data_IF_734905353692
#
_entry.id   IF_734905353692
#
_cell.length_a   1.000
_cell.length_b   1.000
_cell.length_c   1.000
_cell.angle_alpha   90.00
_cell.angle_beta   90.00
_cell.angle_gamma   90.00
#
_symmetry.space_group_name_H-M   'P 1'
#
loop_
_entity.id
_entity.type
_entity.pdbx_description
1 polymer ?
#
# COMPACT_ATOMS: atom_id res chain seq x y z
N UNK A 1 26.08 -11.94 24.24
CA UNK A 1 27.09 -11.71 22.93
C UNK A 1 28.97 -11.33 23.92
N UNK A 2 29.65 -11.82 23.36
CA UNK A 2 30.88 -10.37 23.95
C UNK A 2 31.31 -10.14 22.43
N UNK A 3 30.58 -10.72 20.90
CA UNK A 3 31.20 -9.62 20.16
C UNK A 3 30.69 -8.79 19.33
N UNK A 4 31.20 -7.42 19.12
CA UNK A 4 29.95 -6.31 18.54
C UNK A 4 29.41 -6.42 17.65
N UNK A 5 28.07 -6.32 17.49
CA UNK A 5 26.84 -6.93 16.43
C UNK A 5 27.25 -6.58 14.95
N UNK A 6 28.12 -5.07 14.61
CA UNK A 6 28.74 -4.69 13.62
C UNK A 6 29.58 -6.25 12.62
N UNK A 7 29.88 -6.75 13.49
CA UNK A 7 30.66 -8.26 12.93
C UNK A 7 30.14 -8.85 12.41
N UNK A 8 28.66 -8.98 12.71
CA UNK A 8 28.06 -9.97 12.13
C UNK A 8 27.53 -9.81 10.62
N UNK A 9 27.93 -8.94 9.87
CA UNK A 9 27.55 -8.64 8.31
C UNK A 9 27.70 -9.59 7.51
N UNK A 10 28.83 -10.46 7.62
CA UNK A 10 29.07 -12.16 6.82
C UNK A 10 28.15 -13.06 7.19
N UNK A 11 28.29 -12.66 8.49
CA UNK A 11 27.26 -13.81 9.06
C UNK A 11 25.64 -13.75 8.30
N UNK A 12 24.78 -12.55 8.71
CA UNK A 12 23.53 -12.23 8.19
C UNK A 12 23.87 -13.17 6.52
N UNK A 13 24.81 -12.65 6.16
CA UNK A 13 24.76 -12.58 4.29
C UNK A 13 25.00 -13.97 4.16
N UNK A 14 25.85 -14.69 4.47
CA UNK A 14 26.06 -16.25 4.71
C UNK A 14 24.78 -17.00 4.89
N UNK A 15 24.48 -17.27 6.55
CA UNK A 15 23.74 -17.63 6.89
C UNK A 15 21.98 -17.34 7.21
N UNK A 16 22.02 -16.34 7.27
CA UNK A 16 20.51 -15.54 7.67
C UNK A 16 20.19 -15.00 6.13
N UNK A 17 20.62 -14.32 5.36
CA UNK A 17 19.42 -13.95 3.87
C UNK A 17 19.02 -14.60 3.32
N UNK A 18 19.31 -15.96 3.01
CA UNK A 18 18.61 -16.72 2.55
C UNK A 18 17.61 -17.34 3.04
N UNK A 19 17.05 -17.35 4.11
CA UNK A 19 15.98 -17.45 4.41
C UNK A 19 14.80 -16.39 4.30
N UNK A 20 15.35 -15.14 4.20
CA UNK A 20 14.54 -13.45 3.73
C UNK A 20 14.41 -13.99 2.20
N UNK A 21 15.44 -14.27 1.66
CA UNK A 21 15.12 -13.99 0.28
C UNK A 21 14.22 -15.28 -0.28
N UNK A 22 14.00 -16.60 0.58
CA UNK A 22 13.25 -17.76 -0.22
C UNK A 22 12.13 -17.10 0.17
N UNK A 23 11.79 -16.16 0.90
CA UNK A 23 9.94 -15.90 1.26
C UNK A 23 9.45 -16.00 0.05
N UNK A 24 8.07 -16.39 -0.62
CA UNK A 24 7.59 -15.74 -1.97
C UNK A 24 7.41 -14.46 -2.03
N UNK A 25 7.62 -13.35 -2.96
CA UNK A 25 7.38 -12.12 -2.94
C UNK A 25 8.36 -11.22 -2.18
N UNK A 26 9.16 -11.61 -2.24
CA UNK A 26 10.55 -10.72 -1.41
C UNK A 26 11.12 -10.51 -3.00
N UNK A 27 11.31 -9.24 -2.75
CA UNK A 27 12.30 -9.06 -3.96
C UNK A 27 13.53 -8.94 -3.84
N UNK A 28 13.40 -8.07 -2.80
CA UNK A 28 15.03 -7.68 -2.60
C UNK A 28 15.35 -7.36 -1.10
N UNK A 29 16.85 -7.44 -0.29
CA UNK A 29 16.63 -7.33 0.80
C UNK A 29 17.59 -5.79 1.33
N UNK A 30 17.01 -4.66 1.62
CA UNK A 30 17.94 -3.49 2.29
C UNK A 30 18.83 -4.20 3.49
N UNK A 31 19.93 -3.68 3.79
CA UNK A 31 21.00 -4.36 4.58
C UNK A 31 21.97 -3.11 4.73
N UNK A 32 21.69 -2.18 6.44
CA UNK A 32 22.15 -1.30 6.65
C UNK A 32 22.96 -1.30 7.88
N UNK A 33 24.21 -1.09 7.92
CA UNK A 33 25.29 -1.01 8.77
C UNK A 33 26.00 -2.78 8.88
N UNK A 34 26.80 -2.41 9.94
CA UNK A 34 27.78 -4.01 9.70
C UNK A 34 28.97 -3.79 9.15
N UNK A 35 29.92 -4.86 9.22
CA UNK A 35 31.48 -4.95 8.66
C UNK A 35 31.42 -6.30 8.30
N UNK A 36 32.19 -6.47 7.10
CA UNK A 36 32.02 -8.23 6.34
C UNK A 36 33.89 -8.38 6.85
N UNK A 37 33.63 -10.26 6.98
CA UNK A 37 34.94 -10.29 7.79
C UNK A 37 36.11 -10.41 6.47
N UNK A 38 37.04 -9.70 6.53
CA UNK A 38 38.12 -9.95 5.73
C UNK A 38 39.03 -10.28 6.14
N UNK A 39 39.76 -11.04 5.44
CA UNK A 39 41.35 -11.54 5.81
C UNK A 39 42.69 -10.59 5.11
N UNK A 40 43.07 -9.93 6.71
CA UNK A 40 43.91 -8.32 6.15
C UNK A 40 45.28 -8.91 6.38
N UNK A 41 45.81 -8.26 5.54
CA UNK A 41 47.52 -8.79 5.13
C UNK A 41 48.37 -7.24 5.42
N UNK A 42 48.67 -7.47 7.01
CA UNK A 42 49.33 -5.90 7.20
C UNK A 42 50.74 -6.23 6.63
N UNK A 43 51.17 -5.58 5.33
CA UNK A 43 52.63 -5.82 4.99
C UNK A 43 53.76 -4.55 6.05
N UNK A 44 55.06 -5.35 6.17
CA UNK A 44 55.25 -4.50 6.84
C UNK A 44 56.61 -3.66 5.38
N UNK A 45 56.38 -2.50 5.46
CA UNK A 45 57.76 -1.69 3.90
C UNK A 45 59.15 -1.70 4.47
N UNK A 46 59.29 -1.84 5.47
CA UNK A 46 60.58 -1.81 5.90
C UNK A 46 60.96 -3.66 5.60
N UNK A 47 60.51 -4.57 5.99
CA UNK A 47 60.80 -5.36 5.55
C UNK A 47 60.71 -5.77 3.72
N UNK A 48 59.94 -5.26 3.36
CA UNK A 48 59.30 -5.39 1.58
C UNK A 48 60.93 -4.86 1.21
N UNK A 49 61.44 -3.87 1.76
CA UNK A 49 62.62 -2.79 1.28
C UNK A 49 63.75 -4.03 1.27
N UNK A 50 63.89 -4.58 2.25
CA UNK A 50 64.81 -5.40 2.59
C UNK A 50 65.02 -6.82 1.54
N UNK A 51 64.66 -6.96 1.46
CA UNK A 51 64.03 -8.07 -0.31
C UNK A 51 63.72 -8.03 -1.35
N UNK A 52 64.00 -6.19 -1.86
CA UNK A 52 64.09 -5.52 -2.54
C UNK A 52 62.42 -6.33 -3.54
N UNK A 53 61.32 -6.12 -2.88
CA UNK A 53 59.86 -6.01 -3.08
C UNK A 53 59.61 -5.13 -3.16
N UNK A 54 58.06 -5.21 -3.80
CA UNK A 54 57.10 -3.78 -3.91
C UNK A 54 55.72 -4.44 -3.39
N UNK A 55 55.24 -3.55 -2.35
CA UNK A 55 53.66 -3.84 -2.73
C UNK A 55 52.83 -4.34 -3.47
N UNK A 56 53.03 -3.83 -4.93
CA UNK A 56 52.74 -4.70 -6.08
C UNK A 56 53.34 -5.97 -6.24
N UNK A 57 54.36 -6.73 -6.18
CA UNK A 57 54.99 -7.90 -6.21
C UNK A 57 54.30 -8.97 -5.20
N UNK A 58 54.07 -8.18 -4.42
CA UNK A 58 52.75 -9.20 -2.93
C UNK A 58 51.85 -9.26 -3.59
N UNK A 59 51.12 -8.48 -4.49
CA UNK A 59 49.31 -8.15 -4.44
C UNK A 59 49.22 -9.07 -5.50
N UNK A 60 50.49 -9.07 -6.70
CA UNK A 60 50.02 -9.94 -7.92
C UNK A 60 50.59 -11.09 -7.10
N UNK A 61 51.50 -11.44 -6.68
CA UNK A 61 51.50 -13.14 -5.76
C UNK A 61 50.17 -13.65 -5.61
N UNK A 62 50.02 -12.69 -4.64
CA UNK A 62 48.03 -13.26 -3.96
C UNK A 62 47.51 -13.30 -4.81
N UNK A 63 47.43 -12.59 -5.54
CA UNK A 63 46.06 -12.93 -6.84
C UNK A 63 46.48 -13.72 -7.93
N UNK A 64 47.63 -14.12 -8.21
CA UNK A 64 48.29 -15.73 -8.54
C UNK A 64 48.10 -16.49 -7.90
N UNK A 65 48.10 -16.70 -6.34
CA UNK A 65 47.80 -17.61 -5.56
C UNK A 65 46.54 -18.31 -5.06
N UNK A 66 45.61 -17.45 -5.17
CA UNK A 66 44.15 -16.96 -4.45
C UNK A 66 43.29 -17.65 -5.87
N UNK A 67 43.39 -18.40 -6.63
CA UNK A 67 43.00 -18.86 -8.46
C UNK A 67 42.04 -20.40 -8.18
N UNK A 68 41.06 -20.36 -8.36
CA UNK A 68 40.82 -21.94 -8.89
C UNK A 68 40.54 -22.04 -10.12
N UNK A 69 41.83 -22.81 -10.20
CA UNK A 69 41.82 -23.08 -11.90
C UNK A 69 41.35 -24.65 -12.61
N UNK A 70 40.30 -24.83 -13.29
CA UNK A 70 40.17 -25.80 -14.31
C UNK A 70 41.28 -26.68 -14.87
N UNK A 71 41.63 -27.72 -14.17
CA UNK A 71 42.66 -28.96 -14.93
C UNK A 71 42.34 -30.20 -15.90
N UNK A 72 40.64 -29.81 -16.50
CA UNK A 72 40.15 -30.51 -17.28
C UNK A 72 39.58 -31.85 -17.09
N UNK A 73 39.21 -32.85 -17.73
CA UNK A 73 39.11 -34.20 -17.55
C UNK A 73 39.96 -34.94 -17.93
N UNK A 74 39.98 -35.97 -16.98
CA UNK A 74 40.65 -37.18 -17.24
C UNK A 74 39.69 -38.40 -17.81
N UNK A 75 39.54 -38.57 -18.87
CA UNK A 75 38.82 -40.40 -19.01
C UNK A 75 39.43 -41.63 -18.91
N UNK A 76 38.97 -42.15 -18.03
CA UNK A 76 39.75 -43.77 -17.49
C UNK A 76 38.28 -44.45 -17.42
N UNK A 77 38.94 -45.40 -18.45
CA UNK A 77 37.90 -46.45 -19.01
C UNK A 77 36.56 -46.10 -19.53
N UNK A 78 35.52 -46.38 -18.82
CA UNK A 78 33.63 -46.19 -19.12
C UNK A 78 34.19 -44.95 -18.17
N UNK A 79 34.59 -44.00 -17.76
CA UNK A 79 34.42 -42.76 -16.59
C UNK A 79 35.10 -41.57 -17.17
N UNK A 80 34.56 -40.34 -16.97
CA UNK A 80 35.31 -39.38 -16.98
C UNK A 80 35.28 -38.52 -15.63
N UNK A 81 36.50 -38.08 -15.64
CA UNK A 81 36.17 -37.29 -14.21
C UNK A 81 36.73 -35.96 -14.40
N UNK A 82 36.48 -35.07 -14.02
CA UNK A 82 36.62 -33.59 -14.05
C UNK A 82 37.80 -33.85 -12.59
N UNK A 83 38.89 -32.87 -13.19
CA UNK A 83 40.02 -32.30 -12.41
C UNK A 83 40.13 -30.96 -11.87
N UNK A 84 39.80 -30.38 -10.74
CA UNK A 84 39.62 -29.28 -10.40
C UNK A 84 40.75 -29.03 -9.47
N UNK A 85 41.51 -27.95 -9.46
CA UNK A 85 42.23 -27.16 -8.56
C UNK A 85 41.39 -26.57 -7.38
N UNK A 86 41.76 -26.90 -6.29
CA UNK A 86 40.85 -25.73 -4.86
C UNK A 86 42.32 -24.99 -4.82
N UNK A 87 42.07 -23.52 -4.74
CA UNK A 87 43.14 -22.70 -3.96
C UNK A 87 43.02 -21.44 -3.64
N UNK A 88 41.55 -21.60 -3.58
CA UNK A 88 41.15 -20.18 -2.47
C UNK A 88 41.66 -20.46 -0.90
N UNK A 89 41.67 -19.10 -0.53
CA UNK A 89 42.27 -19.05 1.09
C UNK A 89 41.22 -18.94 1.87
N UNK A 90 40.82 -19.91 2.68
CA UNK A 90 40.05 -20.27 3.76
C UNK A 90 40.53 -19.19 5.19
N UNK A 91 42.04 -19.54 5.41
CA UNK A 91 42.42 -19.36 6.68
C UNK A 91 43.57 -18.41 6.20
N UNK A 92 44.09 -18.01 7.73
CA UNK A 92 45.07 -16.91 7.71
C UNK A 92 46.58 -17.24 7.29
N UNK A 93 46.83 -19.06 7.77
CA UNK A 93 47.95 -19.89 8.33
C UNK A 93 48.30 -20.38 6.99
N UNK A 94 47.33 -20.43 5.77
CA UNK A 94 47.26 -20.53 4.42
C UNK A 94 47.89 -19.58 3.47
N UNK A 95 47.90 -17.89 3.94
CA UNK A 95 48.41 -16.67 2.62
C UNK A 95 49.63 -16.53 3.49
N UNK A 96 49.84 -16.94 4.75
CA UNK A 96 51.01 -16.54 5.04
C UNK A 96 51.74 -18.04 4.92
N UNK A 97 52.00 -18.87 4.25
CA UNK A 97 52.89 -20.23 3.81
C UNK A 97 52.87 -19.54 2.17
N UNK A 98 52.19 -18.83 1.56
CA UNK A 98 52.70 -18.22 -0.18
C UNK A 98 54.04 -17.82 -0.58
N UNK A 99 54.43 -18.24 -1.32
CA UNK A 99 55.61 -18.06 -1.54
C UNK A 99 56.16 -16.83 -2.36
N UNK A 100 56.57 -15.73 -1.94
CA UNK A 100 56.78 -14.41 -2.72
C UNK A 100 57.68 -14.26 -3.71
N UNK A 101 58.91 -15.32 -3.12
CA UNK A 101 60.50 -15.45 -3.90
C UNK A 101 61.19 -16.49 -3.53
N UNK A 102 61.33 -16.99 -4.33
CA UNK A 102 62.54 -18.47 -4.52
C UNK A 102 63.22 -18.26 -4.88
N UNK A 103 64.94 -17.82 -4.58
CA UNK A 103 66.33 -17.71 -5.07
C UNK A 103 67.22 -19.16 -5.22
N UNK A 104 66.58 -20.15 -4.97
CA UNK A 104 66.42 -21.29 -4.64
C UNK A 104 67.75 -21.95 -3.93
N UNK A 105 68.20 -20.93 -3.10
CA UNK A 105 68.22 -21.36 -1.48
C UNK A 105 68.01 -20.57 -0.32
N UNK A 106 67.01 -20.08 -0.63
CA UNK A 106 66.30 -19.68 0.33
C UNK A 106 64.59 -19.22 -0.20
N UNK A 107 63.25 -19.76 0.61
CA UNK A 107 62.32 -19.39 -0.07
C UNK A 107 61.33 -18.04 0.56
N UNK A 108 60.99 -16.90 0.49
CA UNK A 108 60.82 -16.18 0.75
C UNK A 108 59.13 -16.50 1.22
N UNK A 109 58.99 -16.30 2.29
CA UNK A 109 57.11 -16.65 2.46
C UNK A 109 56.49 -15.30 3.20
N UNK A 110 55.70 -14.99 2.17
CA UNK A 110 54.78 -13.71 2.99
C UNK A 110 54.63 -13.43 4.59
N UNK A 111 54.85 -14.67 5.52
CA UNK A 111 55.09 -14.34 6.72
C UNK A 111 56.49 -13.83 6.89
N UNK A 112 57.10 -14.23 5.77
CA UNK A 112 58.48 -12.98 6.62
C UNK A 112 58.12 -11.47 6.44
N UNK A 113 57.43 -10.81 5.63
CA UNK A 113 57.34 -9.35 5.42
C UNK A 113 55.67 -9.49 5.80
N UNK A 114 54.73 -9.75 6.36
CA UNK A 114 53.77 -9.26 6.30
C UNK A 114 52.52 -10.19 7.76
N UNK A 115 51.99 -9.67 8.24
CA UNK A 115 51.35 -10.56 9.46
C UNK A 115 49.52 -10.72 8.79
N UNK A 116 49.45 -11.71 8.64
CA UNK A 116 47.64 -12.25 7.91
C UNK A 116 47.24 -12.59 9.27
N UNK A 117 45.85 -11.38 9.35
CA UNK A 117 44.82 -11.38 10.55
C UNK A 117 43.87 -11.84 10.16
N UNK A 118 42.54 -12.32 10.51
CA UNK A 118 41.05 -12.20 10.61
C UNK A 118 40.91 -10.93 11.13
N UNK A 119 40.46 -10.24 10.23
CA UNK A 119 39.95 -8.53 10.41
C UNK A 119 38.56 -8.68 10.16
N UNK A 120 37.92 -7.07 9.93
CA UNK A 120 36.51 -6.82 9.35
C UNK A 120 36.92 -5.44 8.39
N UNK A 121 36.18 -5.10 7.35
CA UNK A 121 35.98 -3.72 6.90
C UNK A 121 36.21 -2.80 7.33
N UNK A 122 36.59 -1.64 6.77
CA UNK A 122 36.83 -0.46 7.81
C UNK A 122 34.77 0.15 7.85
N UNK A 123 35.00 0.59 8.89
CA UNK A 123 33.15 0.56 9.44
C UNK A 123 32.71 2.04 9.03
N UNK A 124 32.13 2.60 8.01
CA UNK A 124 31.73 3.52 7.40
C UNK A 124 30.47 4.33 7.44
N UNK A 125 29.38 3.28 8.11
CA UNK A 125 27.78 3.59 8.88
C UNK A 125 27.97 3.12 10.29
N UNK A 126 27.45 4.04 11.22
CA UNK A 126 26.80 3.29 12.09
C UNK A 126 25.68 3.37 11.94
N UNK A 127 24.81 2.28 12.61
CA UNK A 127 23.19 1.79 12.92
C UNK A 127 23.26 1.69 14.05
N UNK A 128 22.33 2.08 14.51
CA UNK A 128 21.57 2.25 16.05
C UNK A 128 20.18 2.17 15.87
N UNK A 129 19.62 1.11 17.21
CA UNK A 129 18.49 1.18 17.19
C UNK A 129 18.08 1.00 18.97
N UNK A 130 17.35 1.86 18.91
CA UNK A 130 16.92 1.82 20.98
C UNK A 130 18.24 2.24 21.41
N UNK A 131 19.34 3.11 20.72
CA UNK A 131 20.56 3.49 21.60
C UNK A 131 21.55 2.18 21.59
N UNK A 132 20.79 0.80 20.83
CA UNK A 132 21.74 -0.36 20.84
C UNK A 132 22.43 -0.11 19.53
N UNK A 133 23.61 -0.45 19.55
CA UNK A 133 24.12 -0.78 17.62
C UNK A 133 23.53 -1.88 17.25
N UNK A 134 23.34 -2.00 15.85
CA UNK A 134 22.49 -3.32 15.29
C UNK A 134 22.94 -3.01 13.53
N UNK A 135 22.24 -3.73 12.86
CA UNK A 135 22.49 -4.10 11.60
C UNK A 135 20.19 -3.79 11.24
N UNK A 136 20.24 -2.73 10.07
CA UNK A 136 19.04 -2.62 9.76
C UNK A 136 18.41 -3.90 8.29
N UNK A 137 17.68 -4.18 8.87
CA UNK A 137 17.46 -5.39 7.53
C UNK A 137 15.73 -4.32 7.08
N UNK A 138 15.85 -4.55 5.81
CA UNK A 138 14.46 -4.12 5.33
C UNK A 138 14.21 -4.74 4.89
N UNK A 139 12.99 -5.18 3.89
CA UNK A 139 12.25 -6.41 3.18
C UNK A 139 11.17 -5.76 2.22
N UNK A 140 12.01 -5.71 0.76
CA UNK A 140 11.79 -4.95 -0.18
C UNK A 140 10.49 -6.23 -0.76
N UNK A 141 9.22 -4.91 -1.06
CA UNK A 141 7.99 -6.40 -2.17
C UNK A 141 8.13 -6.47 -3.17
N UNK A 142 8.34 -7.69 -4.03
CA UNK A 142 7.61 -7.49 -5.53
C UNK A 142 6.36 -6.94 -5.42
N UNK A 143 6.48 -6.10 -7.07
CA UNK A 143 5.57 -5.54 -7.89
C UNK A 143 3.96 -6.09 -7.66
N UNK A 144 3.04 -5.43 -6.77
CA UNK A 144 1.57 -6.46 -6.96
C UNK A 144 1.32 -7.12 -5.71
N UNK A 145 2.77 -7.65 -4.76
CA UNK A 145 2.39 -8.12 -3.59
C UNK A 145 1.48 -7.91 -2.36
N UNK A 146 0.87 -8.59 -2.15
CA UNK A 146 -0.20 -8.78 -0.93
C UNK A 146 0.94 -8.42 0.43
N UNK A 147 0.79 -6.87 0.61
CA UNK A 147 1.53 -6.80 1.60
C UNK A 147 1.70 -7.48 2.90
N UNK A 148 -0.14 -7.43 3.75
CA UNK A 148 -0.39 -8.31 4.61
C UNK A 148 0.19 -9.71 5.00
N UNK A 149 -0.36 -10.34 3.50
CA UNK A 149 0.49 -11.76 3.47
C UNK A 149 1.84 -11.83 3.76
N UNK A 150 2.06 -11.07 2.50
CA UNK A 150 3.92 -11.32 3.07
C UNK A 150 4.48 -10.78 4.61
N UNK A 151 3.91 -9.85 4.61
CA UNK A 151 4.52 -9.52 6.65
C UNK A 151 4.04 -10.55 7.28
N UNK A 152 3.05 -11.39 7.01
CA UNK A 152 2.68 -12.38 8.30
C UNK A 152 3.81 -13.68 7.61
N UNK A 153 3.91 -13.86 6.66
CA UNK A 153 5.12 -15.27 6.38
C UNK A 153 6.51 -14.67 6.63
N UNK A 154 7.25 -12.79 6.54
CA UNK A 154 8.08 -12.25 6.66
C UNK A 154 8.14 -12.95 8.55
N UNK A 155 7.28 -12.34 9.36
CA UNK A 155 6.79 -12.77 10.72
C UNK A 155 7.29 -14.09 11.05
N UNK A 156 6.66 -14.86 10.45
CA UNK A 156 7.01 -16.59 10.80
C UNK A 156 8.46 -16.88 10.45
N UNK A 157 9.03 -16.24 9.64
CA UNK A 157 10.74 -16.74 9.60
C UNK A 157 11.22 -16.19 10.60
N UNK A 158 10.90 -15.11 10.83
CA UNK A 158 11.59 -14.12 12.02
C UNK A 158 11.50 -14.56 13.34
N UNK A 159 10.85 -14.89 13.77
CA UNK A 159 10.26 -16.11 14.70
C UNK A 159 11.43 -17.02 14.57
N UNK A 160 11.38 -17.96 13.76
CA UNK A 160 12.19 -19.13 13.60
C UNK A 160 13.47 -18.58 13.84
N UNK A 161 13.84 -17.74 12.28
CA UNK A 161 15.23 -17.03 13.03
C UNK A 161 15.80 -16.84 14.44
N UNK A 162 14.90 -16.17 14.97
CA UNK A 162 15.13 -15.95 16.77
C UNK A 162 15.05 -17.06 17.31
N UNK A 163 14.39 -18.25 17.52
CA UNK A 163 14.08 -18.99 18.15
C UNK A 163 15.57 -20.24 17.25
N UNK A 164 16.30 -19.83 16.58
CA UNK A 164 17.13 -20.85 15.77
C UNK A 164 18.65 -20.54 15.58
N UNK A 165 18.70 -19.97 14.81
CA UNK A 165 20.02 -19.46 13.94
C UNK A 165 20.86 -18.33 14.85
N UNK A 166 19.79 -17.31 15.12
CA UNK A 166 20.30 -16.19 15.96
C UNK A 166 20.45 -16.37 17.23
N UNK A 167 19.42 -17.32 17.87
CA UNK A 167 19.83 -17.85 19.54
C UNK A 167 20.81 -18.54 19.52
N UNK A 168 22.05 -19.32 18.63
CA UNK A 168 22.98 -19.97 19.10
C UNK A 168 24.49 -18.64 19.40
N UNK A 169 23.98 -17.96 18.20
CA UNK A 169 25.19 -16.44 18.23
C UNK A 169 24.69 -15.88 19.54
N UNK A 170 23.89 -15.93 20.57
CA UNK A 170 23.26 -14.67 21.05
C UNK A 170 22.68 -13.67 20.75
N UNK A 171 22.24 -13.54 19.41
CA UNK A 171 21.75 -12.32 19.10
C UNK A 171 19.99 -12.51 18.74
N UNK A 172 19.23 -11.44 18.47
CA UNK A 172 17.80 -11.17 17.93
C UNK A 172 17.57 -10.16 17.34
N UNK A 173 16.88 -10.47 15.78
CA UNK A 173 16.12 -9.48 15.35
C UNK A 173 15.13 -8.73 16.51
N UNK A 174 14.86 -7.32 16.07
CA UNK A 174 13.82 -6.92 17.02
C UNK A 174 12.80 -6.39 15.43
N UNK A 175 11.58 -6.37 15.38
CA UNK A 175 10.47 -5.76 14.58
C UNK A 175 10.43 -4.28 14.91
N UNK A 176 11.12 -3.45 13.75
CA UNK A 176 11.33 -2.28 14.36
C UNK A 176 9.99 -1.54 13.45
N UNK A 177 9.35 -1.93 12.68
CA UNK A 177 8.77 -0.95 11.49
C UNK A 177 7.56 -2.19 10.45
N UNK A 178 6.48 -2.35 10.11
CA UNK A 178 5.77 -2.52 9.18
C UNK A 178 4.96 -1.25 8.76
N UNK A 179 4.09 -2.19 7.58
CA UNK A 179 2.75 -1.17 7.13
C UNK A 179 1.21 -1.45 7.67
N UNK A 180 1.55 -3.34 8.48
CA UNK A 180 0.07 -3.69 8.56
C UNK A 180 -0.81 -3.11 9.52
N UNK A 181 -0.66 -2.32 10.40
CA UNK A 181 -1.38 -1.45 11.23
C UNK A 181 -1.89 -0.15 10.35
N UNK A 182 -1.21 0.58 9.66
CA UNK A 182 -1.56 1.53 8.74
C UNK A 182 -2.73 0.79 7.63
N UNK A 183 -2.21 0.03 7.10
CA UNK A 183 -3.88 -0.91 5.83
C UNK A 183 -4.33 -1.45 6.87
N UNK A 184 -4.04 -2.15 7.68
CA UNK A 184 -5.71 -2.59 8.62
C UNK A 184 -6.49 -1.61 9.07
N UNK A 185 -5.91 -0.23 9.67
CA UNK A 185 -6.45 0.79 10.15
C UNK A 185 -7.42 1.23 8.91
N UNK A 186 -6.96 1.63 7.78
CA UNK A 186 -7.94 1.97 6.76
C UNK A 186 -8.72 1.76 6.38
N UNK A 187 -8.38 -0.23 6.17
CA UNK A 187 -9.49 -1.32 6.05
C UNK A 187 -10.69 -0.94 7.31
N UNK A 188 -10.69 -1.06 8.46
CA UNK A 188 -11.31 -0.76 9.73
C UNK A 188 -12.21 0.61 9.77
N UNK A 189 -11.46 1.46 9.04
CA UNK A 189 -12.47 2.69 8.31
C UNK A 189 -13.36 2.92 7.60
N UNK A 190 -12.72 2.14 6.32
CA UNK A 190 -13.44 2.00 5.40
C UNK A 190 -14.95 1.45 5.77
N UNK A 191 -14.38 0.27 6.55
CA UNK A 191 -15.57 -0.95 7.38
C UNK A 191 -16.51 0.00 7.75
N UNK A 192 -15.85 0.95 8.73
CA UNK A 192 -16.91 1.69 9.83
C UNK A 192 -17.71 2.99 9.05
N UNK A 193 -17.14 3.46 7.75
CA UNK A 193 -17.72 4.36 6.95
C UNK A 193 -18.92 3.73 6.30
N UNK A 194 -18.68 2.54 6.14
CA UNK A 194 -19.95 1.84 5.25
C UNK A 194 -20.85 1.53 6.14
N UNK A 195 -20.76 0.94 7.50
CA UNK A 195 -21.62 0.67 8.24
C UNK A 195 -21.98 1.81 8.73
N UNK A 196 -21.60 3.04 9.33
CA UNK A 196 -22.59 4.07 10.09
C UNK A 196 -23.45 4.70 8.64
N UNK A 197 -22.93 4.92 7.41
CA UNK A 197 -23.28 5.64 6.10
C UNK A 197 -24.38 4.75 5.81
N UNK A 198 -24.08 3.15 5.47
CA UNK A 198 -25.40 2.52 5.59
C UNK A 198 -26.06 2.45 6.16
N UNK A 199 -26.19 2.50 7.59
CA UNK A 199 -27.23 2.78 8.74
C UNK A 199 -27.98 4.22 8.24
N UNK A 200 -26.92 5.05 8.74
CA UNK A 200 -27.66 6.60 8.62
C UNK A 200 -28.70 6.58 7.62
N UNK A 201 -27.92 6.13 6.12
CA UNK A 201 -28.87 5.97 4.86
C UNK A 201 -30.51 5.29 5.41
N UNK A 202 -30.07 3.80 6.00
CA UNK A 202 -31.28 3.35 6.04
C UNK A 202 -32.22 3.87 7.01
N UNK A 203 -31.79 4.70 7.85
CA UNK A 203 -32.67 5.33 9.32
C UNK A 203 -32.99 6.41 8.21
N UNK A 204 -32.48 7.43 7.85
CA UNK A 204 -33.32 8.24 6.67
C UNK A 204 -34.59 7.67 5.69
N UNK A 205 -34.29 7.19 4.96
CA UNK A 205 -34.78 6.48 3.88
C UNK A 205 -36.67 5.54 5.19
N UNK A 206 -36.25 5.29 6.08
CA UNK A 206 -37.58 4.36 6.96
C UNK A 206 -37.96 5.81 7.29
N UNK A 207 -37.82 7.07 7.66
CA UNK A 207 -37.93 8.16 7.87
C UNK A 207 -39.04 8.79 6.66
N UNK A 208 -38.36 8.77 5.74
CA UNK A 208 -39.16 9.53 4.51
C UNK A 208 -39.86 8.54 3.76
N UNK A 209 -39.40 7.14 3.55
CA UNK A 209 -40.68 6.60 2.96
C UNK A 209 -41.94 5.56 3.68
N UNK A 210 -41.20 5.83 5.08
CA UNK A 210 -41.93 5.14 6.12
C UNK A 210 -42.93 3.64 5.36
N UNK A 211 -41.73 3.04 4.53
CA UNK A 211 -42.35 1.52 4.37
C UNK A 211 -41.31 0.86 4.79
N UNK A 212 -41.33 -0.26 5.52
CA UNK A 212 -40.21 -0.98 6.28
C UNK A 212 -39.70 -1.78 4.90
N UNK A 213 -40.49 -2.32 4.22
CA UNK A 213 -40.57 -3.35 2.47
C UNK A 213 -39.37 -1.84 1.88
N UNK A 214 -39.97 -0.99 1.19
CA UNK A 214 -39.15 -0.33 0.31
C UNK A 214 -37.46 -0.04 1.18
N UNK A 215 -37.73 0.11 2.35
CA UNK A 215 -36.17 0.26 3.08
C UNK A 215 -35.58 -0.82 3.00
N UNK A 216 -35.98 -2.06 3.27
CA UNK A 216 -35.08 -3.63 3.19
C UNK A 216 -34.45 -3.45 1.65
N UNK A 217 -35.40 -3.28 0.44
CA UNK A 217 -34.97 -3.37 -0.80
C UNK A 217 -33.63 -2.71 -0.98
N UNK A 218 -33.91 -1.12 -0.20
CA UNK A 218 -32.41 -0.04 -0.67
C UNK A 218 -31.52 -0.39 0.39
N UNK A 219 -31.36 -1.05 1.25
CA UNK A 219 -30.76 -1.93 2.24
C UNK A 219 -30.06 -2.84 1.56
N UNK A 220 -30.49 -3.72 0.85
CA UNK A 220 -29.87 -4.94 0.33
C UNK A 220 -29.20 -4.29 -1.13
N UNK A 221 -29.79 -3.17 -1.57
CA UNK A 221 -28.98 -3.13 -2.86
C UNK A 221 -27.16 -1.74 -2.64
N UNK A 222 -27.47 -1.63 -0.96
CA UNK A 222 -25.85 -1.50 -0.60
C UNK A 222 -24.99 -2.24 -1.20
N UNK A 223 -24.90 -3.41 -0.09
CA UNK A 223 -24.00 -4.47 -0.07
C UNK A 223 -23.73 -4.96 -1.54
N UNK A 224 -24.79 -5.11 -2.47
CA UNK A 224 -25.01 -5.80 -3.77
C UNK A 224 -23.94 -5.07 -4.69
N UNK A 225 -23.91 -3.40 -4.78
CA UNK A 225 -23.46 -2.65 -5.49
C UNK A 225 -21.65 -2.06 -4.88
N UNK A 226 -21.70 -2.54 -3.67
CA UNK A 226 -20.48 -2.29 -2.98
C UNK A 226 -19.36 -3.41 -3.30
N UNK A 227 -19.89 -4.98 -3.31
CA UNK A 227 -19.41 -5.99 -3.89
C UNK A 227 -19.30 -6.21 -5.20
N UNK A 228 -20.02 -6.05 -5.95
CA UNK A 228 -19.99 -5.82 -7.53
C UNK A 228 -19.09 -4.85 -7.74
N UNK A 229 -18.61 -4.18 -6.87
CA UNK A 229 -17.36 -2.94 -7.19
C UNK A 229 -16.54 -3.53 -7.22
N UNK A 230 -16.18 -4.41 -5.93
CA UNK A 230 -14.97 -5.23 -5.74
C UNK A 230 -14.51 -6.27 -7.08
N UNK A 231 -15.69 -6.99 -7.13
CA UNK A 231 -15.23 -7.66 -8.77
C UNK A 231 -15.34 -7.26 -9.39
N UNK A 232 -15.46 -5.63 -9.95
CA UNK A 232 -15.12 -5.28 -11.29
C UNK A 232 -13.74 -4.66 -11.17
N UNK A 233 -13.38 -4.18 -10.00
CA UNK A 233 -11.88 -3.62 -10.00
C UNK A 233 -10.92 -4.92 -9.68
N UNK A 234 -11.57 -6.14 -9.44
CA UNK A 234 -10.81 -7.50 -9.48
C UNK A 234 -10.29 -8.14 -11.12
N UNK A 235 -11.42 -7.80 -11.51
CA UNK A 235 -11.45 -8.07 -13.30
C UNK A 235 -10.76 -7.24 -14.19
N UNK A 236 -10.88 -5.81 -14.05
CA UNK A 236 -9.64 -4.96 -14.22
C UNK A 236 -8.36 -4.72 -14.07
N UNK A 237 -7.65 -5.98 -13.04
CA UNK A 237 -6.60 -6.24 -12.19
C UNK A 237 -6.22 -5.15 -11.74
N UNK A 238 -7.08 -4.08 -11.13
CA UNK A 238 -6.67 -3.16 -9.88
C UNK A 238 -7.21 -4.00 -8.42
N UNK A 239 -5.72 -3.44 -7.82
CA UNK A 239 -5.32 -3.88 -6.47
C UNK A 239 -5.88 -2.89 -5.57
N UNK A 240 -6.59 -3.37 -4.25
CA UNK A 240 -7.58 -3.07 -3.41
C UNK A 240 -5.99 -1.98 -2.69
N UNK A 241 -6.45 -0.93 -2.32
CA UNK A 241 -5.29 -0.29 -1.51
C UNK A 241 -6.20 1.01 -0.84
N UNK A 242 -5.36 1.60 -0.10
CA UNK A 242 -6.09 2.31 0.40
C UNK A 242 -6.97 3.75 0.09
N UNK A 243 -6.20 4.05 -0.88
CA UNK A 243 -6.70 5.67 -1.83
C UNK A 243 -8.00 4.64 -2.50
N UNK A 244 -7.92 3.55 -3.21
CA UNK A 244 -8.96 2.71 -3.85
C UNK A 244 -10.17 2.69 -2.86
N UNK A 245 -10.19 2.46 -1.31
CA UNK A 245 -10.81 1.69 -0.56
C UNK A 245 -11.34 3.10 -0.21
N UNK A 246 -10.80 4.76 -0.25
CA UNK A 246 -10.96 5.64 0.18
C UNK A 246 -12.52 6.06 -1.09
N UNK A 247 -11.91 5.98 -2.33
CA UNK A 247 -12.80 6.13 -3.50
C UNK A 247 -14.05 5.19 -3.16
N UNK A 248 -14.05 4.19 -2.79
CA UNK A 248 -15.15 3.00 -2.77
C UNK A 248 -16.06 4.16 -0.92
N UNK A 249 -15.42 4.15 -0.27
CA UNK A 249 -16.07 5.05 0.66
C UNK A 249 -16.86 6.31 0.18
N UNK A 250 -15.93 7.00 -0.47
CA UNK A 250 -16.89 8.12 -1.61
C UNK A 250 -17.90 7.76 -1.99
N UNK A 251 -17.64 6.82 -2.80
CA UNK A 251 -19.08 6.22 -3.71
C UNK A 251 -20.07 5.95 -3.18
N UNK A 252 -19.84 5.46 -2.01
CA UNK A 252 -21.36 4.49 -1.20
C UNK A 252 -22.58 5.82 -0.60
N UNK A 253 -21.85 7.31 -1.05
CA UNK A 253 -23.27 7.72 -0.74
C UNK A 253 -23.84 7.91 -2.01
N UNK A 254 -23.05 8.21 -3.01
CA UNK A 254 -23.75 8.18 -4.57
C UNK A 254 -24.39 6.87 -5.38
N UNK A 255 -24.17 5.43 -4.68
CA UNK A 255 -24.71 4.59 -4.67
C UNK A 255 -26.08 4.72 -4.85
N UNK A 256 -26.63 5.17 -3.41
CA UNK A 256 -27.80 5.07 -3.28
C UNK A 256 -28.97 6.51 -3.93
N UNK A 257 -28.16 7.13 -4.87
CA UNK A 257 -29.25 8.41 -4.89
C UNK A 257 -29.73 7.28 -6.47
N UNK A 258 -29.47 6.82 -7.07
CA UNK A 258 -30.17 6.00 -8.49
C UNK A 258 -31.49 4.99 -7.69
N UNK A 259 -30.75 4.12 -6.62
CA UNK A 259 -31.34 3.57 -5.87
C UNK A 259 -32.84 3.72 -5.64
N UNK A 260 -32.76 4.95 -4.72
CA UNK A 260 -33.59 5.69 -4.39
C UNK A 260 -34.76 6.19 -5.31
N UNK A 261 -34.03 6.60 -5.58
CA UNK A 261 -35.37 7.70 -7.20
C UNK A 261 -35.93 6.59 -7.83
N UNK A 262 -34.97 5.04 -8.12
CA UNK A 262 -36.41 4.57 -8.96
C UNK A 262 -36.85 3.75 -7.83
N UNK A 263 -36.75 3.22 -6.96
CA UNK A 263 -37.69 2.97 -5.67
C UNK A 263 -38.92 3.72 -5.15
N UNK A 264 -38.33 4.72 -4.99
CA UNK A 264 -39.95 5.77 -4.63
C UNK A 264 -40.84 6.33 -6.21
N UNK A 265 -39.96 5.94 -7.16
CA UNK A 265 -40.93 6.07 -8.37
C UNK A 265 -41.84 4.65 -7.95
N UNK A 266 -41.18 3.27 -7.96
CA UNK A 266 -42.04 2.72 -8.05
C UNK A 266 -43.08 2.63 -6.74
N UNK A 267 -42.91 2.99 -5.44
CA UNK A 267 -43.63 3.14 -4.42
C UNK A 267 -44.86 3.95 -4.82
N UNK A 268 -44.33 5.20 -5.33
CA UNK A 268 -45.70 6.38 -5.99
C UNK A 268 -46.45 5.61 -7.09
N UNK A 269 -46.06 4.80 -8.10
CA UNK A 269 -46.89 4.24 -8.82
C UNK A 269 -47.79 2.89 -7.90
N UNK A 270 -46.89 2.32 -7.13
CA UNK A 270 -47.68 1.30 -6.05
C UNK A 270 -48.91 2.02 -5.13
N UNK A 271 -48.91 3.34 -4.57
CA UNK A 271 -49.59 4.25 -4.12
C UNK A 271 -50.73 4.64 -5.39
N UNK A 272 -50.52 5.04 -6.44
CA UNK A 272 -51.67 5.03 -7.52
C UNK A 272 -52.63 3.54 -7.85
N UNK A 273 -52.71 2.85 -7.01
CA UNK A 273 -53.39 1.50 -7.14
C UNK A 273 -52.83 0.39 -7.71
N UNK A 274 -51.67 0.09 -8.80
CA UNK A 274 -51.09 -0.02 -9.67
C UNK A 274 -50.47 -1.56 -9.30
N UNK A 275 -50.79 -2.84 -9.91
CA UNK A 275 -50.39 -3.87 -9.41
C UNK A 275 -48.76 -4.45 -9.15
N UNK A 276 -48.18 -5.19 -8.49
CA UNK A 276 -46.48 -4.34 -8.25
C UNK A 276 -45.37 -5.48 -9.19
N UNK A 277 -46.12 -6.10 -10.08
CA UNK A 277 -45.51 -5.53 -11.29
C UNK A 277 -45.33 -4.60 -12.67
N UNK A 278 -46.71 -3.92 -12.52
CA UNK A 278 -46.77 -2.96 -13.58
C UNK A 278 -46.41 -1.94 -12.87
N UNK A 279 -46.18 -1.11 -11.42
CA UNK A 279 -45.68 -0.33 -10.14
C UNK A 279 -44.62 -0.63 -10.80
N UNK A 280 -44.16 -1.78 -11.03
CA UNK A 280 -42.30 -1.99 -10.80
C UNK A 280 -41.63 -1.57 -12.26
N UNK A 281 -42.73 -1.79 -13.38
CA UNK A 281 -41.87 -2.11 -14.96
C UNK A 281 -42.52 -0.11 -15.18
N UNK A 282 -43.74 0.16 -14.81
CA UNK A 282 -43.44 1.71 -15.21
C UNK A 282 -42.67 3.08 -14.18
N UNK A 283 -42.64 2.40 -12.76
CA UNK A 283 -41.79 3.36 -12.20
C UNK A 283 -40.15 2.90 -12.32
N UNK A 284 -39.33 2.32 -13.28
CA UNK A 284 -38.36 2.03 -13.63
C UNK A 284 -38.01 2.88 -15.11
N UNK A 285 -39.02 2.70 -15.90
CA UNK A 285 -39.31 3.12 -17.16
C UNK A 285 -39.64 4.54 -17.48
N UNK A 286 -40.25 4.93 -16.32
CA UNK A 286 -40.40 6.72 -16.41
C UNK A 286 -39.13 7.30 -16.06
N UNK A 287 -38.19 6.84 -15.44
CA UNK A 287 -36.73 7.47 -14.49
C UNK A 287 -35.34 6.78 -15.25
N UNK A 288 -35.69 5.85 -16.22
CA UNK A 288 -34.43 5.38 -16.69
C UNK A 288 -33.85 6.29 -17.03
N UNK A 289 -34.33 7.34 -18.07
CA UNK A 289 -33.75 8.36 -19.27
C UNK A 289 -32.50 9.66 -17.48
N UNK A 290 -32.89 9.48 -16.64
CA UNK A 290 -33.03 10.78 -16.15
C UNK A 290 -31.61 10.20 -15.50
N UNK A 291 -32.32 9.28 -14.73
CA UNK A 291 -31.13 8.46 -13.94
C UNK A 291 -29.60 8.06 -14.97
N UNK A 292 -30.03 7.26 -15.96
CA UNK A 292 -29.03 7.03 -17.35
C UNK A 292 -27.70 8.24 -17.26
N UNK A 293 -28.86 9.71 -17.35
CA UNK A 293 -28.16 11.00 -17.68
C UNK A 293 -27.46 11.33 -16.11
N UNK A 294 -27.86 10.92 -15.27
CA UNK A 294 -27.47 11.32 -14.14
C UNK A 294 -25.94 10.73 -14.04
N UNK A 295 -26.29 9.44 -14.10
CA UNK A 295 -24.98 8.67 -13.63
C UNK A 295 -23.92 8.85 -14.92
N UNK A 296 -24.42 8.92 -16.53
CA UNK A 296 -23.19 9.32 -17.06
C UNK A 296 -22.68 10.76 -16.84
N UNK A 297 -23.13 12.09 -16.28
CA UNK A 297 -22.75 12.95 -16.05
C UNK A 297 -21.81 13.05 -14.74
N UNK A 298 -21.99 12.08 -13.85
CA UNK A 298 -20.70 11.93 -12.79
C UNK A 298 -19.69 11.06 -13.46
N UNK A 299 -20.01 9.91 -14.00
CA UNK A 299 -18.84 9.17 -14.77
C UNK A 299 -18.26 10.36 -15.99
N UNK A 300 -19.02 11.15 -16.44
CA UNK A 300 -18.10 12.02 -17.33
C UNK A 300 -17.04 12.99 -16.38
N UNK A 301 -17.42 13.25 -15.07
CA UNK A 301 -16.36 14.09 -14.04
C UNK A 301 -15.55 13.36 -13.84
N UNK A 302 -15.27 12.40 -13.50
CA UNK A 302 -14.09 11.36 -12.63
C UNK A 302 -13.73 10.45 -14.13
N UNK A 303 -13.91 10.52 -15.18
CA UNK A 303 -13.21 9.58 -16.00
C UNK A 303 -12.23 10.01 -17.00
N UNK A 304 -12.20 12.00 -17.39
CA UNK A 304 -11.07 12.11 -17.61
C UNK A 304 -9.69 12.09 -16.28
N UNK A 305 -10.38 12.06 -15.23
CA UNK A 305 -9.04 12.34 -14.11
C UNK A 305 -8.13 10.41 -14.49
N UNK A 306 -8.80 9.50 -14.66
CA UNK A 306 -8.16 8.30 -15.10
C UNK A 306 -6.38 8.70 -16.32
N UNK A 307 -6.84 9.21 -17.29
CA UNK A 307 -6.42 9.76 -18.32
C UNK A 307 -4.69 10.46 -17.80
N UNK A 308 -4.95 11.18 -16.45
CA UNK A 308 -4.08 12.00 -15.95
C UNK A 308 -2.41 11.36 -15.83
N UNK A 309 -1.49 11.57 -16.17
CA UNK A 309 -0.11 10.59 -15.70
C UNK A 309 0.80 11.10 -15.13
N UNK A 310 1.18 11.71 -14.45
CA UNK A 310 1.86 12.89 -13.68
C UNK A 310 1.40 11.88 -12.28
N UNK A 311 2.35 11.80 -11.34
CA UNK A 311 2.28 10.93 -10.05
C UNK A 311 1.25 11.39 -9.31
N UNK A 312 0.41 12.72 -9.40
CA UNK A 312 -0.61 12.62 -8.68
C UNK A 312 -1.56 12.09 -9.20
N UNK A 313 -1.85 12.55 -10.83
CA UNK A 313 -2.80 11.02 -11.31
C UNK A 313 -2.91 9.78 -11.43
N UNK A 314 -1.82 9.20 -10.87
CA UNK A 314 -1.66 8.07 -10.79
C UNK A 314 -2.58 7.61 -8.91
N UNK A 315 -2.60 8.62 -8.25
CA UNK A 315 -3.25 8.17 -6.97
C UNK A 315 -4.97 8.71 -7.20
N UNK A 316 -4.85 10.12 -7.87
CA UNK A 316 -6.35 9.86 -8.61
C UNK A 316 -7.26 8.69 -9.42
N UNK A 317 -6.13 8.37 -10.12
CA UNK A 317 -6.27 7.13 -10.84
C UNK A 317 -7.26 6.18 -10.38
N UNK A 318 -6.84 5.59 -8.75
CA UNK A 318 -7.69 4.37 -8.27
C UNK A 318 -8.81 5.03 -7.67
N UNK A 319 -8.85 6.53 -7.24
CA UNK A 319 -10.43 7.25 -6.70
C UNK A 319 -11.41 6.79 -7.99
N UNK A 320 -11.31 8.00 -9.16
CA UNK A 320 -11.69 7.53 -9.98
C UNK A 320 -11.85 6.39 -10.62
N UNK A 321 -11.11 5.66 -11.03
CA UNK A 321 -11.96 4.17 -11.22
C UNK A 321 -13.05 3.26 -10.40
N UNK A 322 -12.71 3.59 -8.67
CA UNK A 322 -13.20 2.92 -8.53
C UNK A 322 -14.71 3.87 -8.04
N UNK A 323 -14.72 4.87 -8.21
CA UNK A 323 -16.10 5.81 -8.12
C UNK A 323 -16.73 5.55 -9.50
N UNK A 324 -16.10 5.77 -10.87
CA UNK A 324 -16.60 4.80 -11.76
C UNK A 324 -17.19 4.04 -12.49
N UNK A 325 -16.40 2.83 -11.36
CA UNK A 325 -16.96 1.67 -11.84
C UNK A 325 -18.33 1.20 -10.66
N UNK A 326 -18.38 2.03 -9.51
CA UNK A 326 -19.72 2.41 -8.18
C UNK A 326 -21.32 2.29 -8.71
N UNK A 327 -20.68 3.80 -9.45
CA UNK A 327 -21.79 4.57 -10.34
C UNK A 327 -22.40 3.45 -11.43
N UNK A 328 -21.75 3.20 -12.05
CA UNK A 328 -21.56 2.23 -13.62
C UNK A 328 -22.86 1.02 -12.72
N UNK A 329 -21.98 0.44 -11.18
CA UNK A 329 -22.59 -0.66 -11.20
C UNK A 329 -24.26 -0.46 -10.84
N UNK A 330 -23.57 1.12 -10.08
CA UNK A 330 -25.25 1.44 -9.25
C UNK A 330 -26.43 1.69 -10.39
N UNK A 331 -25.99 1.91 -11.31
CA UNK A 331 -26.93 2.35 -12.13
C UNK A 331 -27.70 0.74 -12.82
N UNK A 332 -26.94 -0.21 -12.53
CA UNK A 332 -27.48 -1.68 -13.34
C UNK A 332 -27.89 -2.15 -12.45
N UNK A 333 -28.06 -1.91 -10.74
CA UNK A 333 -28.44 -2.26 -9.41
C UNK A 333 -29.92 -1.71 -9.64
N UNK A 334 -29.63 -0.69 -9.98
CA UNK A 334 -31.12 0.58 -9.70
C UNK A 334 -32.19 0.09 -10.43
N UNK A 335 -31.80 -0.43 -11.92
CA UNK A 335 -32.81 -0.81 -13.27
C UNK A 335 -33.27 -2.01 -12.68
N UNK A 336 -31.89 -2.90 -12.80
CA UNK A 336 -32.49 -4.31 -12.59
C UNK A 336 -32.67 -5.14 -11.60
N UNK A 337 -31.85 -5.04 -10.60
CA UNK A 337 -32.19 -5.86 -9.27
C UNK A 337 -33.28 -4.80 -8.36
N UNK A 338 -33.54 -3.41 -8.48
CA UNK A 338 -34.33 -3.14 -7.42
C UNK A 338 -35.65 -3.21 -8.04
N UNK A 339 -36.17 -2.94 -9.26
CA UNK A 339 -37.45 -3.72 -9.87
C UNK A 339 -37.78 -4.79 -10.02
N UNK A 340 -36.65 -5.69 -9.98
CA UNK A 340 -37.17 -7.22 -9.75
C UNK A 340 -37.72 -7.82 -8.08
N UNK A 341 -36.48 -6.56 -7.22
CA UNK A 341 -36.32 -6.86 -5.55
C UNK A 341 -38.07 -6.59 -5.12
N UNK A 342 -38.01 -5.21 -5.76
CA UNK A 342 -39.66 -4.81 -5.50
C UNK A 342 -40.93 -5.16 -5.96
N UNK A 343 -40.89 -5.80 -7.01
CA UNK A 343 -42.44 -6.95 -7.43
C UNK A 343 -42.40 -8.21 -7.23
N UNK A 344 -41.00 -8.72 -6.37
CA UNK A 344 -40.89 -9.93 -5.69
C UNK A 344 -41.27 -9.70 -4.39
N UNK A 345 -40.91 -8.63 -3.35
CA UNK A 345 -41.48 -8.32 -1.93
C UNK A 345 -42.63 -8.01 -1.90
N UNK A 346 -43.24 -6.77 -2.89
CA UNK A 346 -44.47 -6.57 -3.02
C UNK A 346 -45.67 -7.25 -3.25
N UNK A 347 -45.02 -8.40 -4.13
CA UNK A 347 -46.03 -9.20 -4.37
C UNK A 347 -46.21 -10.43 -2.87
N UNK A 348 -45.57 -10.39 -2.54
CA UNK A 348 -45.78 -11.42 -1.18
C UNK A 348 -46.20 -10.25 -0.04
N UNK A 349 -46.11 -9.48 0.04
CA UNK A 349 -47.16 -8.32 1.51
C UNK A 349 -47.99 -7.65 0.67
N UNK A 350 -48.77 -8.52 0.00
CA UNK A 350 -50.33 -8.29 -0.99
C UNK A 350 -51.00 -8.38 0.25
N UNK A 351 -50.94 -9.23 1.45
CA UNK A 351 -51.92 -9.93 2.28
C UNK A 351 -51.34 -9.06 3.91
N UNK A 352 -49.91 -8.44 4.23
CA UNK A 352 -49.86 -7.23 5.64
C UNK A 352 -49.17 -6.41 5.41
N UNK A 353 -49.90 -5.56 5.05
CA UNK A 353 -49.25 -4.35 5.05
C UNK A 353 -49.17 -3.50 6.39
N UNK A 354 -48.23 -3.81 7.43
CA UNK A 354 -48.13 -2.58 8.44
C UNK A 354 -47.63 -1.40 8.26
N UNK A 355 -48.88 -1.22 7.54
CA UNK A 355 -49.13 0.50 7.53
C UNK A 355 -48.66 1.59 8.93
N UNK A 356 -47.97 1.98 9.12
CA UNK A 356 -47.67 3.37 10.38
C UNK A 356 -48.85 4.16 9.71
N UNK A 357 -49.92 4.09 10.29
CA UNK A 357 -50.90 4.85 10.42
C UNK A 357 -50.77 6.54 11.31
N UNK A 358 -50.30 6.29 12.14
CA UNK A 358 -50.26 7.07 13.25
C UNK A 358 -49.64 7.60 13.50
N UNK A 359 -48.31 8.10 12.80
CA UNK A 359 -47.58 9.02 12.39
C UNK A 359 -47.96 10.43 11.84
N UNK A 360 -49.33 10.60 11.15
CA UNK A 360 -49.69 11.15 10.50
C UNK A 360 -49.36 13.39 10.46
N UNK A 361 -49.27 13.81 11.85
CA UNK A 361 -49.54 15.19 12.17
C UNK A 361 -48.07 15.83 11.67
N UNK A 362 -47.00 15.36 12.73
CA UNK A 362 -45.98 16.43 12.40
C UNK A 362 -45.00 16.35 11.69
N UNK A 363 -44.21 15.42 11.03
CA UNK A 363 -43.55 15.01 9.94
C UNK A 363 -44.20 15.56 8.32
N UNK A 364 -45.28 15.19 8.47
CA UNK A 364 -45.99 15.75 7.17
C UNK A 364 -46.42 17.30 7.33
N UNK A 365 -46.28 17.51 8.25
CA UNK A 365 -47.00 19.22 8.50
C UNK A 365 -45.67 19.63 8.22
N UNK A 366 -44.59 19.34 8.59
CA UNK A 366 -43.30 20.38 8.36
C UNK A 366 -42.80 20.09 6.94
N UNK A 367 -43.37 19.15 6.22
CA UNK A 367 -42.40 18.84 5.10
C UNK A 367 -43.24 19.64 4.24
N UNK A 368 -44.83 19.76 4.31
CA UNK A 368 -45.42 20.73 3.45
C UNK A 368 -45.46 22.01 3.36
N UNK A 369 -45.09 22.61 4.49
CA UNK A 369 -44.50 24.22 5.18
C UNK A 369 -43.75 24.29 4.69
N UNK A 370 -42.00 22.94 4.17
CA UNK A 370 -41.19 23.73 3.74
C UNK A 370 -41.15 23.18 2.00
N UNK A 371 -42.14 22.54 1.69
CA UNK A 371 -42.68 22.50 0.42
C UNK A 371 -43.17 24.32 -0.01
N UNK A 372 -43.72 24.31 0.68
CA UNK A 372 -44.74 25.50 0.47
C UNK A 372 -43.69 26.53 0.62
N UNK A 373 -42.59 26.83 1.54
CA UNK A 373 -41.62 27.72 1.59
C UNK A 373 -40.89 27.99 0.33
N UNK A 374 -40.22 26.42 -0.80
CA UNK A 374 -39.55 26.46 -1.62
C UNK A 374 -40.56 26.95 -2.52
N UNK A 375 -41.68 26.55 -2.75
CA UNK A 375 -42.92 27.22 -3.66
C UNK A 375 -42.69 28.56 -3.67
N UNK A 376 -42.72 29.47 -2.06
CA UNK A 376 -42.57 30.61 -2.55
C UNK A 376 -41.35 31.58 -2.73
N UNK A 377 -40.23 30.84 -2.54
CA UNK A 377 -39.22 31.52 -3.59
C UNK A 377 -38.90 31.19 -4.37
N UNK A 378 -39.74 30.03 -5.12
CA UNK A 378 -39.75 30.06 -6.56
C UNK A 378 -40.60 30.89 -7.66
N UNK A 379 -41.79 30.55 -6.57
CA UNK A 379 -42.22 31.83 -7.53
C UNK A 379 -41.47 33.26 -7.29
N UNK A 380 -41.17 33.98 -6.49
CA UNK A 380 -40.06 34.85 -6.08
C UNK A 380 -39.43 34.97 -7.30
N UNK A 381 -38.26 34.28 -7.24
CA UNK A 381 -37.36 33.91 -8.16
C UNK A 381 -38.09 34.20 -9.73
N UNK A 382 -38.99 33.01 -10.11
CA UNK A 382 -39.26 33.41 -11.39
C UNK A 382 -40.49 34.51 -11.70
N UNK A 383 -40.68 35.36 -10.54
CA UNK A 383 -42.35 35.95 -11.30
C UNK A 383 -41.92 37.30 -12.41
N UNK A 384 -40.63 37.68 -12.81
CA UNK A 384 -40.25 38.84 -13.68
C UNK A 384 -39.02 38.24 -14.06
N UNK A 385 -38.29 38.67 -15.18
CA UNK A 385 -37.47 38.63 -15.97
C UNK A 385 -36.28 39.39 -15.06
N UNK A 386 -36.28 40.30 -14.56
CA UNK A 386 -35.69 41.03 -13.64
C UNK A 386 -35.29 40.23 -12.62
N UNK A 387 -35.99 39.80 -11.66
CA UNK A 387 -35.95 38.81 -10.07
C UNK A 387 -34.90 37.51 -10.90
N UNK A 388 -35.73 37.17 -12.33
CA UNK A 388 -34.17 35.81 -12.80
C UNK A 388 -33.18 36.02 -12.67
N UNK A 389 -32.88 37.53 -13.35
CA UNK A 389 -31.51 37.66 -13.77
C UNK A 389 -30.73 38.13 -12.52
N UNK A 390 -31.66 39.19 -11.47
CA UNK A 390 -31.20 39.44 -10.14
C UNK A 390 -30.35 38.25 -9.34
N UNK A 391 -31.52 36.66 -9.42
CA UNK A 391 -31.05 35.44 -8.63
C UNK A 391 -29.96 35.08 -9.21
N UNK A 392 -29.59 35.13 -10.88
CA UNK A 392 -28.49 34.55 -11.49
C UNK A 392 -27.51 35.03 -10.71
N UNK A 393 -27.48 36.46 -11.30
CA UNK A 393 -26.25 37.20 -10.97
C UNK A 393 -25.96 37.53 -9.51
N UNK A 394 -26.67 37.34 -8.78
CA UNK A 394 -26.40 36.87 -7.28
C UNK A 394 -26.28 35.76 -6.86
N UNK A 395 -26.64 34.45 -7.08
CA UNK A 395 -26.41 33.47 -6.58
C UNK A 395 -24.52 33.14 -7.09
N UNK A 396 -24.44 33.45 -8.26
CA UNK A 396 -22.80 33.41 -9.54
C UNK A 396 -22.29 34.48 -8.49
N UNK A 397 -22.40 35.89 -8.04
CA UNK A 397 -21.57 36.60 -7.46
C UNK A 397 -21.28 35.61 -6.33
N UNK A 398 -22.38 35.71 -5.30
CA UNK A 398 -21.81 34.99 -4.35
C UNK A 398 -21.42 33.80 -4.25
N UNK A 399 -20.87 32.54 -5.32
CA UNK A 399 -20.57 31.60 -5.82
C UNK A 399 -19.23 32.15 -5.70
N UNK A 400 -18.89 32.91 -6.63
CA UNK A 400 -17.10 33.50 -7.03
C UNK A 400 -16.68 34.18 -6.23
N UNK A 401 -17.79 34.94 -4.97
CA UNK A 401 -17.07 35.25 -3.29
C UNK A 401 -16.86 34.73 -3.04
N UNK A 402 -17.26 33.63 -2.60
CA UNK A 402 -17.23 32.82 -1.56
C UNK A 402 -15.86 31.41 -1.81
N UNK A 403 -15.94 31.32 -3.45
CA UNK A 403 -14.86 30.58 -3.84
C UNK A 403 -13.69 31.57 -3.58
N UNK A 404 -13.75 32.73 -3.53
CA UNK A 404 -12.23 33.61 -3.54
C UNK A 404 -11.68 33.54 -2.06
N UNK A 405 -12.97 34.23 -1.50
CA UNK A 405 -12.41 33.80 0.19
C UNK A 405 -12.22 32.60 0.63
N UNK A 406 -12.65 31.30 0.38
CA UNK A 406 -12.57 30.20 1.14
C UNK A 406 -11.20 29.45 0.34
N UNK A 407 -10.64 29.97 -0.26
CA UNK A 407 -9.43 29.61 -1.52
C UNK A 407 -8.78 28.69 -0.43
N UNK A 408 -8.02 27.29 -0.36
CA UNK A 408 -7.52 27.12 0.38
C UNK A 408 -5.80 27.20 0.09
N UNK A 409 -4.97 27.14 0.66
CA UNK A 409 -3.78 27.37 0.41
C UNK A 409 -3.27 25.84 -0.29
N UNK A 410 -2.79 26.09 -1.63
CA UNK A 410 -2.51 24.67 -2.26
C UNK A 410 -1.29 23.88 -1.89
N UNK A 411 -1.81 22.91 -1.21
CA UNK A 411 -1.15 21.77 -0.93
C UNK A 411 -1.27 20.18 -1.83
N UNK A 412 0.95 19.63 -2.23
CA UNK A 412 0.54 18.84 -2.90
C UNK A 412 -0.04 17.59 -2.54
N UNK A 413 -0.42 16.90 -1.13
CA UNK A 413 -0.89 15.76 -0.72
C UNK A 413 -1.02 16.50 0.90
N UNK A 414 -2.13 15.44 1.77
CA UNK A 414 -2.68 15.77 2.80
C UNK A 414 -1.36 14.79 3.05
N UNK A 415 -0.55 15.48 4.41
CA UNK A 415 0.24 14.55 4.93
C UNK A 415 -0.54 13.34 6.31
N UNK A 416 -0.62 11.99 5.21
CA UNK A 416 -1.04 11.22 5.94
C UNK A 416 -0.37 10.98 7.18
N UNK A 417 -1.40 10.42 8.08
CA UNK A 417 -0.93 10.28 9.45
C UNK A 417 0.01 9.37 9.47
N UNK A 418 1.53 9.08 9.74
CA UNK A 418 2.61 8.14 9.58
C UNK A 418 2.77 8.67 10.98
N UNK A 419 2.78 7.47 12.17
CA UNK A 419 3.53 7.00 13.16
C UNK A 419 4.97 6.93 13.02
N UNK A 420 5.43 7.86 12.11
CA UNK A 420 7.08 7.81 11.83
C UNK A 420 7.54 9.17 11.17
N UNK A 421 8.63 9.32 11.85
CA UNK A 421 9.13 11.02 12.00
C UNK A 421 10.85 10.25 11.57
N UNK A 422 10.54 10.76 10.20
CA UNK A 422 12.17 10.78 9.65
C UNK A 422 12.83 12.30 9.87
N UNK A 423 14.34 12.38 10.84
CA UNK A 423 14.65 13.45 10.48
C UNK A 423 15.89 12.68 9.26
N UNK A 424 16.53 13.68 8.82
CA UNK A 424 17.62 13.84 7.93
C UNK A 424 18.44 14.44 8.61
N UNK A 425 19.84 14.33 9.44
CA UNK A 425 20.77 15.39 9.15
C UNK A 425 21.81 15.00 8.16
N UNK A 426 22.17 15.81 7.32
CA UNK A 426 23.37 16.16 6.66
C UNK A 426 24.46 16.81 7.52
N UNK A 427 25.56 15.99 7.74
CA UNK A 427 26.67 16.79 8.04
C UNK A 427 27.50 16.94 7.27
N UNK A 428 28.31 17.97 7.56
CA UNK A 428 29.77 18.53 6.08
C UNK A 428 30.25 17.41 5.66
N UNK A 429 31.08 17.70 4.79
CA UNK A 429 31.74 16.12 4.44
C UNK A 429 33.40 16.65 5.02
N UNK A 430 33.91 14.93 5.55
CA UNK A 430 35.36 15.19 5.96
C UNK A 430 34.95 14.33 7.33
N UNK A 431 33.33 14.29 8.08
CA UNK A 431 33.56 13.66 9.20
C UNK A 431 33.83 12.25 9.40
N UNK A 432 34.59 11.80 10.49
CA UNK A 432 35.42 10.69 10.57
C UNK A 432 34.30 10.00 10.99
N UNK A 433 34.06 8.28 11.49
CA UNK A 433 33.33 7.12 11.78
C UNK A 433 33.01 7.45 13.10
N UNK A 434 33.38 7.98 13.79
CA UNK A 434 33.41 8.14 15.56
C UNK A 434 32.75 9.43 15.45
N UNK A 435 32.47 10.14 14.66
CA UNK A 435 32.03 11.68 14.96
C UNK A 435 30.56 11.38 14.04
N UNK A 436 30.39 11.19 13.42
CA UNK A 436 29.35 10.43 13.15
C UNK A 436 28.51 9.69 13.80
N UNK A 437 29.11 8.66 14.28
CA UNK A 437 28.58 7.48 15.76
C UNK A 437 28.54 8.50 16.49
N UNK A 438 28.98 9.47 16.92
CA UNK A 438 28.35 10.51 18.46
C UNK A 438 27.51 11.35 18.07
N UNK A 439 27.20 11.95 16.89
CA UNK A 439 26.31 12.92 16.66
C UNK A 439 24.95 11.50 16.50
N UNK A 440 24.89 10.77 16.42
CA UNK A 440 23.79 10.19 16.69
C UNK A 440 23.20 9.19 17.74
N UNK A 441 24.16 9.29 19.26
CA UNK A 441 23.89 8.86 20.22
C UNK A 441 23.64 10.15 21.49
N UNK A 442 23.62 11.52 20.83
CA UNK A 442 23.00 12.43 21.67
C UNK A 442 21.50 12.41 20.75
#
# INVERSE_FOLDING_TARGET
NPNPIDTYRTFFEEDVRQFLERIPKVADLFVGGGTEKELHVVVSSEKLAAFDLTLADVIRTLQAANVNVSAGSVSVGRRDYRIRTIAEFVLPGEVEKVVLRSTGQRRLLLSDVATVRVGYAKRTVAMIHNAEPGIAIGVKPEPGSNILELTDRVENVFQELNATTLAQQKIHLDWAYDQRPYIRGAINLVRQNIAIGGTLAVLVLLVFLRSVSSTVIVATAIPISVIGTFIFLWIFGRNLNVVSLAGISFAVGMLLDSAIVVLENIDRHRKMGKDAFEASYDGAREVWGAILASSATTVAVFLPVIFVEEEVGQLFRDIAIAVTMAITLSLFVSVFAIPMMSNQLFRRLKGHTLNFRNAEGALVGVGNRLVDALMGILRLVTKNRATRLATILGLTFFSLVTAYLMFPKMEYLPQGNRNLVINILVPPPGLSYLEKKDIGEY
#
